data_IF_290512347570
#
_entry.id   IF_290512347570
#
_cell.length_a   1.000
_cell.length_b   1.000
_cell.length_c   1.000
_cell.angle_alpha   90.00
_cell.angle_beta   90.00
_cell.angle_gamma   90.00
#
_symmetry.space_group_name_H-M   'P 1'
#
loop_
_entity.id
_entity.type
_entity.pdbx_description
1 polymer ?
#
# COMPACT_ATOMS: atom_id res chain seq x y z
N UNK A 1 9.23 33.20 37.48
CA UNK A 1 8.99 32.95 36.35
C UNK A 1 9.49 31.79 35.75
N UNK A 2 9.54 30.31 37.01
CA UNK A 2 9.47 28.89 36.10
C UNK A 2 8.48 28.38 36.32
N UNK A 3 7.51 28.22 36.72
CA UNK A 3 6.10 27.46 36.60
C UNK A 3 5.31 27.00 35.30
N UNK A 4 5.57 28.71 34.49
CA UNK A 4 5.44 28.39 33.07
C UNK A 4 6.05 27.81 31.88
N UNK A 5 7.19 27.79 32.50
CA UNK A 5 8.30 27.15 31.50
C UNK A 5 8.32 25.30 31.66
N UNK A 6 8.28 25.14 32.91
CA UNK A 6 7.93 23.38 33.14
C UNK A 6 6.51 23.35 32.40
N UNK A 7 5.35 23.98 32.59
CA UNK A 7 4.32 22.97 31.71
C UNK A 7 3.94 23.23 30.42
N UNK A 8 4.86 23.53 29.80
CA UNK A 8 5.06 24.03 28.44
C UNK A 8 5.85 22.83 28.31
N UNK A 9 7.28 22.13 28.95
CA UNK A 9 8.32 21.32 28.76
C UNK A 9 7.02 20.11 28.68
N UNK A 10 6.79 20.05 30.11
CA UNK A 10 5.74 19.05 30.19
C UNK A 10 4.72 18.32 29.49
N UNK A 11 3.90 19.17 28.41
CA UNK A 11 3.33 19.37 27.69
C UNK A 11 3.92 18.51 25.94
N UNK A 12 4.87 19.35 25.64
CA UNK A 12 6.09 18.68 25.13
C UNK A 12 6.35 17.32 24.81
N UNK A 13 6.52 16.94 26.49
CA UNK A 13 7.01 15.94 26.74
C UNK A 13 6.15 14.39 26.79
N UNK A 14 4.65 14.98 27.18
CA UNK A 14 3.51 14.42 26.75
C UNK A 14 3.03 13.94 24.91
N UNK A 15 3.59 15.12 24.16
CA UNK A 15 3.27 15.17 23.18
C UNK A 15 4.33 14.09 22.12
N UNK A 16 5.44 13.87 22.94
CA UNK A 16 6.34 13.09 21.89
C UNK A 16 5.88 11.44 22.46
N UNK A 17 4.88 11.42 23.16
CA UNK A 17 4.09 10.18 23.64
C UNK A 17 2.80 9.92 22.94
N UNK A 18 3.42 9.77 21.73
CA UNK A 18 2.35 9.38 20.74
C UNK A 18 2.72 8.14 21.37
N UNK A 19 1.35 7.03 21.90
CA UNK A 19 1.53 5.51 21.86
C UNK A 19 1.82 4.95 21.03
N UNK A 20 2.44 4.15 20.47
CA UNK A 20 2.95 3.17 18.86
C UNK A 20 1.29 2.78 18.68
N UNK A 21 0.76 3.07 17.41
CA UNK A 21 -0.63 2.41 17.09
C UNK A 21 -0.50 0.44 17.45
N UNK A 22 -0.64 0.15 18.19
CA UNK A 22 -0.80 -1.32 18.55
C UNK A 22 -1.74 -1.52 17.58
N UNK A 23 -1.32 -2.61 16.45
CA UNK A 23 -1.83 -3.40 15.52
C UNK A 23 -3.03 -4.22 16.49
N UNK A 24 -2.70 -4.69 17.46
CA UNK A 24 -3.44 -5.29 18.62
C UNK A 24 -5.08 -4.24 19.37
N UNK A 25 -5.55 -4.78 18.86
CA UNK A 25 -6.81 -3.67 20.35
C UNK A 25 -7.65 -4.63 21.20
N UNK A 26 -8.17 -4.46 22.09
CA UNK A 26 -9.48 -5.77 22.44
C UNK A 26 -10.72 -6.41 21.77
N UNK A 27 -10.77 -5.28 20.68
CA UNK A 27 -11.37 -5.85 19.55
C UNK A 27 -11.52 -6.12 18.41
N UNK A 28 -10.23 -6.33 18.13
CA UNK A 28 -9.67 -6.63 16.81
C UNK A 28 -8.11 -6.18 16.62
N UNK A 29 -7.48 -7.32 15.33
CA UNK A 29 -6.51 -7.13 14.86
C UNK A 29 -5.90 -6.55 13.58
N UNK A 30 -5.49 -5.91 13.29
CA UNK A 30 -4.89 -5.17 11.81
C UNK A 30 -3.49 -5.53 11.95
N UNK A 31 -3.43 -6.89 10.78
CA UNK A 31 -1.93 -7.12 9.74
C UNK A 31 -1.90 -6.09 8.95
N UNK A 32 -0.93 -5.29 8.10
CA UNK A 32 -0.56 -4.82 6.99
C UNK A 32 0.61 -4.84 6.47
N UNK A 33 0.73 -4.89 4.83
CA UNK A 33 1.41 -5.41 3.59
C UNK A 33 1.92 -4.29 3.30
N UNK A 34 2.96 -3.73 2.73
CA UNK A 34 3.45 -2.84 2.13
C UNK A 34 4.23 -3.73 0.64
N UNK A 35 3.71 -3.74 -0.65
CA UNK A 35 3.80 -3.98 -1.57
C UNK A 35 4.04 -5.69 -1.47
N UNK A 36 3.26 -6.26 -0.85
CA UNK A 36 2.37 -8.19 0.12
C UNK A 36 3.70 -8.55 0.80
N UNK A 37 4.92 -7.55 1.22
CA UNK A 37 5.33 -7.39 2.23
C UNK A 37 4.81 -7.27 3.54
N UNK A 38 4.62 -8.12 4.85
CA UNK A 38 4.30 -8.00 6.09
C UNK A 38 4.93 -6.83 7.07
N UNK A 39 4.52 -5.74 7.19
CA UNK A 39 5.13 -5.20 7.95
C UNK A 39 4.98 -5.26 9.58
N UNK A 40 5.77 -5.74 10.03
CA UNK A 40 5.50 -6.42 11.71
C UNK A 40 5.87 -5.66 12.69
N UNK A 41 5.34 -5.48 13.93
CA UNK A 41 5.57 -4.82 15.37
C UNK A 41 6.90 -5.27 16.20
N UNK A 42 6.94 -6.61 15.47
CA UNK A 42 8.04 -7.22 16.57
C UNK A 42 9.08 -7.20 17.02
N UNK A 43 10.17 -5.90 16.12
CA UNK A 43 11.50 -5.44 16.68
C UNK A 43 12.25 -4.06 16.83
N UNK A 44 11.18 -4.01 15.38
CA UNK A 44 11.40 -2.23 14.98
C UNK A 44 10.88 -2.16 13.81
N UNK A 45 9.49 -1.94 14.34
CA UNK A 45 8.48 -1.29 12.07
C UNK A 45 8.87 -0.19 12.28
N UNK A 46 10.14 -0.11 11.21
CA UNK A 46 10.33 1.27 10.25
C UNK A 46 9.03 0.89 9.76
N UNK A 47 7.99 1.65 9.42
CA UNK A 47 7.01 2.61 8.92
C UNK A 47 7.76 2.31 7.52
N UNK A 48 7.21 1.85 5.95
CA UNK A 48 7.86 2.27 5.13
C UNK A 48 8.51 3.46 4.69
N UNK A 49 9.62 3.72 3.77
CA UNK A 49 10.22 4.83 3.84
C UNK A 49 10.19 5.04 1.84
N UNK A 50 9.31 4.36 1.08
CA UNK A 50 10.22 4.43 0.00
C UNK A 50 9.92 5.74 -0.78
N UNK A 51 10.95 5.59 -1.88
CA UNK A 51 11.38 6.69 -2.91
C UNK A 51 10.67 6.50 -3.93
N UNK A 52 9.86 6.90 -4.69
CA UNK A 52 8.83 6.42 -5.75
C UNK A 52 8.57 7.43 -6.68
N UNK A 53 8.50 7.25 -8.28
CA UNK A 53 8.61 8.13 -9.11
C UNK A 53 6.76 8.41 -9.26
N UNK A 54 6.71 9.55 -9.67
CA UNK A 54 5.58 9.89 -10.03
C UNK A 54 4.58 9.28 -11.26
N UNK A 55 3.64 8.24 -10.85
CA UNK A 55 2.91 7.78 -11.59
C UNK A 55 3.36 5.96 -11.28
N UNK A 56 4.47 6.52 -10.41
CA UNK A 56 4.91 4.72 -10.19
C UNK A 56 3.56 4.22 -8.92
N UNK A 57 3.09 2.93 -9.26
CA UNK A 57 2.20 2.10 -8.35
C UNK A 57 2.99 1.22 -7.34
N UNK A 58 1.96 1.67 -6.07
CA UNK A 58 2.84 0.87 -5.18
C UNK A 58 1.58 0.40 -4.37
N UNK A 59 1.38 -1.20 -3.73
CA UNK A 59 0.24 -1.64 -2.84
C UNK A 59 0.52 -1.69 -1.31
N UNK A 60 -0.79 -1.21 -0.74
CA UNK A 60 -1.13 -1.10 0.55
C UNK A 60 -2.42 -2.26 0.67
N UNK A 61 -1.86 -3.41 1.55
CA UNK A 61 -3.04 -3.98 2.08
C UNK A 61 -3.26 -4.24 3.53
N UNK A 62 -4.19 -4.20 4.13
CA UNK A 62 -4.80 -4.54 4.94
C UNK A 62 -5.91 -5.55 5.72
N UNK A 63 -5.29 -6.50 6.65
CA UNK A 63 -6.14 -7.71 7.36
C UNK A 63 -6.46 -7.22 8.74
N UNK A 64 -7.63 -6.79 8.29
CA UNK A 64 -8.63 -6.11 9.80
C UNK A 64 -9.43 -7.69 10.69
N UNK A 65 -8.88 -8.13 11.25
CA UNK A 65 -9.77 -8.92 11.95
C UNK A 65 -10.46 -8.32 13.57
N UNK A 66 -11.91 -8.73 12.94
CA UNK A 66 -12.92 -8.47 14.48
C UNK A 66 -13.18 -9.44 15.57
N UNK A 67 -13.10 -9.21 16.62
CA UNK A 67 -13.30 -10.43 17.43
C UNK A 67 -14.50 -10.87 17.65
N UNK A 68 -15.55 -9.81 17.26
CA UNK A 68 -16.92 -9.57 17.54
C UNK A 68 -17.67 -8.61 16.57
N UNK A 69 -18.27 -9.46 15.78
CA UNK A 69 -19.72 -9.09 14.89
C UNK A 69 -19.69 -7.68 15.41
N UNK A 70 -19.30 -6.50 14.49
CA UNK A 70 -19.26 -5.29 14.66
C UNK A 70 -19.54 -4.93 12.74
N UNK A 71 -19.75 -3.07 12.88
CA UNK A 71 -19.60 -2.47 11.72
C UNK A 71 -18.67 -1.76 11.26
N UNK A 72 -17.28 -2.08 10.52
CA UNK A 72 -16.41 -2.02 9.69
C UNK A 72 -16.33 -0.48 9.27
N UNK A 73 -15.77 0.49 9.56
CA UNK A 73 -15.14 1.15 8.32
C UNK A 73 -13.58 1.57 8.06
N UNK A 74 -13.42 2.07 7.34
CA UNK A 74 -11.73 2.10 6.86
C UNK A 74 -11.76 2.86 5.28
N UNK A 75 -10.59 3.24 5.63
CA UNK A 75 -10.22 4.40 4.28
C UNK A 75 -9.05 4.93 4.15
N UNK A 76 -8.13 5.00 3.32
CA UNK A 76 -7.25 6.06 2.96
C UNK A 76 -7.08 7.62 3.36
N UNK A 77 -5.57 7.68 4.34
CA UNK A 77 -5.96 9.78 4.13
C UNK A 77 -4.50 9.88 3.90
N UNK A 78 -4.11 11.40 3.60
CA UNK A 78 -2.89 11.88 3.44
C UNK A 78 -2.91 13.06 3.80
N UNK A 79 -1.73 14.10 3.37
CA UNK A 79 -1.94 15.23 3.98
C UNK A 79 -3.37 16.13 3.42
N UNK A 80 -3.36 16.11 1.73
CA UNK A 80 -4.42 16.36 1.47
C UNK A 80 -5.13 14.82 0.63
N UNK A 81 -6.36 15.32 -0.08
CA UNK A 81 -7.54 14.15 -0.57
C UNK A 81 -7.04 13.93 -1.98
N UNK A 82 -5.95 14.42 -2.50
CA UNK A 82 -5.55 14.42 -4.26
C UNK A 82 -3.77 14.18 -3.78
N UNK A 83 -3.33 13.93 -2.94
CA UNK A 83 -1.88 13.34 -2.53
C UNK A 83 -1.26 12.30 -3.53
N UNK A 84 -2.26 11.26 -3.46
CA UNK A 84 -2.27 10.20 -4.01
C UNK A 84 -3.08 9.78 -5.21
N UNK A 85 -2.96 9.19 -6.18
CA UNK A 85 -3.69 8.77 -6.69
C UNK A 85 -4.91 7.28 -6.66
N UNK A 86 -5.71 6.80 -6.26
CA UNK A 86 -6.24 5.26 -6.24
C UNK A 86 -6.30 4.82 -8.01
N UNK A 87 -5.73 3.75 -7.91
CA UNK A 87 -6.03 2.97 -9.24
C UNK A 87 -6.68 2.21 -9.17
N UNK A 88 -6.12 1.09 -7.76
CA UNK A 88 -7.25 -0.21 -7.92
C UNK A 88 -7.24 -0.10 -6.60
N UNK A 89 -9.09 -0.78 -5.70
CA UNK A 89 -8.87 -0.85 -4.17
C UNK A 89 -10.48 -0.38 -4.08
N UNK A 90 -10.92 -1.00 -2.83
CA UNK A 90 -12.24 -0.84 -2.12
C UNK A 90 -12.68 0.82 -2.75
N UNK A 91 -11.69 1.70 -2.75
CA UNK A 91 -12.39 3.13 -3.41
C UNK A 91 -11.76 3.58 -3.74
N UNK A 92 -12.39 5.09 -5.07
CA UNK A 92 -11.77 5.66 -5.86
C UNK A 92 -11.12 6.75 -5.43
N UNK A 93 -10.96 7.32 -4.04
CA UNK A 93 -10.04 8.30 -3.84
C UNK A 93 -9.55 8.34 -2.28
N UNK A 94 -8.95 9.34 -1.93
CA UNK A 94 -8.60 9.20 -0.64
C UNK A 94 -9.70 10.10 0.21
N UNK A 95 -9.73 9.81 1.70
CA UNK A 95 -10.92 10.28 2.41
C UNK A 95 -12.07 9.53 2.11
N UNK A 96 -12.27 9.01 1.13
CA UNK A 96 -13.68 8.17 1.24
C UNK A 96 -13.21 7.07 1.81
N UNK A 97 -14.76 6.51 2.88
CA UNK A 97 -14.35 5.60 3.27
C UNK A 97 -15.29 4.22 2.47
N UNK A 98 -14.55 2.94 2.58
CA UNK A 98 -15.67 1.77 2.39
C UNK A 98 -15.79 1.11 4.01
N UNK A 99 -17.21 0.58 3.77
CA UNK A 99 -17.95 0.20 4.95
C UNK A 99 -18.97 -1.32 5.00
N UNK A 100 -18.83 -1.74 6.26
CA UNK A 100 -19.43 -3.10 5.92
C UNK A 100 -19.49 -3.76 7.25
N UNK A 101 -20.75 -4.61 7.19
CA UNK A 101 -21.18 -5.76 8.99
C UNK A 101 -19.81 -6.85 8.38
N UNK A 102 -19.25 -6.61 9.66
CA UNK A 102 -18.49 -8.53 9.88
C UNK A 102 -18.79 -8.72 11.03
N UNK A 103 -18.43 -10.36 10.86
CA UNK A 103 -18.74 -11.23 11.90
C UNK A 103 -17.97 -11.62 12.82
N UNK A 104 -18.50 -12.30 13.76
CA UNK A 104 -16.93 -12.30 15.11
C UNK A 104 -16.08 -13.17 14.29
N UNK A 105 -14.95 -13.26 14.44
CA UNK A 105 -13.80 -13.46 14.30
C UNK A 105 -13.50 -13.52 12.85
N UNK A 106 -14.15 -12.59 12.16
CA UNK A 106 -13.94 -13.16 10.75
C UNK A 106 -12.74 -11.67 10.25
N UNK A 107 -12.15 -12.05 9.12
CA UNK A 107 -11.12 -11.35 8.51
C UNK A 107 -11.32 -10.65 7.52
N UNK A 108 -11.61 -8.88 7.15
CA UNK A 108 -11.78 -8.25 6.27
C UNK A 108 -10.62 -8.23 5.55
N UNK A 109 -10.46 -8.13 4.25
CA UNK A 109 -9.05 -7.50 3.27
C UNK A 109 -9.83 -6.40 2.90
N UNK A 110 -8.63 -5.11 2.87
CA UNK A 110 -8.50 -3.82 2.35
C UNK A 110 -7.23 -3.76 1.38
N UNK A 111 -7.34 -3.56 0.29
CA UNK A 111 -5.84 -3.58 -0.95
C UNK A 111 -6.19 -2.54 -2.01
N UNK A 112 -4.99 -1.48 -1.94
CA UNK A 112 -5.36 -0.65 -2.52
C UNK A 112 -3.92 -0.88 -3.03
N UNK A 113 -4.11 -0.20 -4.47
CA UNK A 113 -3.26 0.05 -5.71
C UNK A 113 -3.42 1.67 -5.80
N UNK A 114 -1.70 2.12 -5.68
CA UNK A 114 -2.10 4.16 -5.11
C UNK A 114 -0.48 4.46 -6.18
N UNK A 115 -0.99 5.69 -6.53
CA UNK A 115 0.14 6.03 -7.18
C UNK A 115 0.33 7.64 -6.68
N UNK A 116 1.57 8.23 -6.46
CA UNK A 116 1.47 9.60 -6.45
C UNK A 116 1.72 10.81 -7.46
N UNK A 117 1.13 11.75 -7.48
CA UNK A 117 1.24 12.37 -8.51
C UNK A 117 1.53 13.74 -8.15
N UNK A 118 2.01 14.52 -9.12
CA UNK A 118 2.83 16.03 -9.57
C UNK A 118 2.61 17.18 -7.98
N UNK A 119 1.39 16.54 -7.45
CA UNK A 119 1.43 17.47 -6.37
C UNK A 119 2.55 17.68 -5.19
N UNK A 120 3.05 17.10 -4.90
CA UNK A 120 4.17 16.47 -3.88
C UNK A 120 5.55 16.29 -4.40
N UNK A 121 5.29 16.80 -6.39
CA UNK A 121 6.99 16.13 -6.64
C UNK A 121 7.95 16.72 -5.57
N UNK A 122 9.15 15.55 -5.65
CA UNK A 122 9.99 16.41 -5.17
C UNK A 122 10.03 16.35 -3.28
N UNK A 123 8.98 15.80 -2.96
CA UNK A 123 8.48 16.29 -1.48
C UNK A 123 8.22 15.11 -0.85
N UNK A 124 7.94 14.76 0.33
CA UNK A 124 7.59 13.29 1.00
C UNK A 124 6.18 13.84 1.63
N UNK A 125 4.90 12.45 1.16
CA UNK A 125 3.91 12.53 1.57
C UNK A 125 3.37 11.37 2.08
N UNK A 126 2.87 11.34 3.34
CA UNK A 126 2.55 10.38 4.54
C UNK A 126 1.27 9.73 3.82
N UNK A 127 1.15 8.02 3.82
CA UNK A 127 -0.14 7.29 3.53
C UNK A 127 -0.97 6.90 4.74
N UNK A 128 -1.64 7.24 5.22
CA UNK A 128 -2.47 6.56 6.43
C UNK A 128 -3.68 5.87 6.20
N UNK A 129 -3.92 4.49 7.00
CA UNK A 129 -4.82 3.75 7.05
C UNK A 129 -5.29 4.50 8.57
N UNK A 130 -7.07 4.34 8.42
CA UNK A 130 -8.00 4.96 9.41
C UNK A 130 -9.14 3.78 9.18
N UNK A 131 -9.28 3.80 10.26
CA UNK A 131 -10.08 2.50 10.63
C UNK A 131 -10.99 2.62 11.70
N UNK A 132 -12.38 2.16 12.13
CA UNK A 132 -13.47 2.76 12.78
C UNK A 132 -14.18 1.42 13.13
N UNK A 133 -14.54 0.40 14.41
CA UNK A 133 -15.52 -0.77 14.47
C UNK A 133 -16.49 0.20 15.20
N UNK A 134 -17.97 0.13 14.90
CA UNK A 134 -18.88 0.56 15.69
C UNK A 134 -20.04 -0.80 16.15
N UNK A 135 -20.09 -0.50 17.17
CA UNK A 135 -21.56 -1.64 17.62
C UNK A 135 -22.56 -1.56 17.15
N UNK A 136 -23.09 -2.60 17.11
CA UNK A 136 -24.28 -2.71 15.72
C UNK A 136 -25.91 -2.04 16.96
N UNK A 137 -25.54 -2.56 18.11
CA UNK A 137 -26.91 -2.17 18.79
C UNK A 137 -26.81 -1.07 19.46
N UNK A 138 -25.79 -0.30 20.12
CA UNK A 138 -25.93 0.92 20.45
C UNK A 138 -25.12 2.06 19.50
N UNK A 139 -24.59 1.58 18.37
CA UNK A 139 -24.35 2.77 17.41
C UNK A 139 -23.15 3.55 17.54
N UNK A 140 -22.54 3.13 19.00
CA UNK A 140 -21.75 3.89 18.85
C UNK A 140 -20.05 3.03 18.54
N UNK A 141 -19.29 3.97 18.44
CA UNK A 141 -18.02 3.55 17.71
C UNK A 141 -17.30 3.07 19.47
N UNK A 142 -16.72 2.01 19.21
CA UNK A 142 -16.33 0.90 20.50
C UNK A 142 -14.57 0.56 20.16
N UNK A 143 -14.28 0.96 19.12
CA UNK A 143 -12.37 1.05 18.80
C UNK A 143 -12.36 1.75 17.44
N UNK A 144 -11.31 2.94 16.85
CA UNK A 144 -10.88 3.65 16.28
C UNK A 144 -9.63 4.02 16.24
N UNK A 145 -8.51 4.04 15.28
CA UNK A 145 -7.45 4.16 15.00
C UNK A 145 -7.31 4.58 13.89
N UNK A 146 -5.74 5.60 13.86
CA UNK A 146 -4.92 6.00 12.53
C UNK A 146 -3.74 5.39 12.27
N UNK A 147 -2.84 5.09 11.75
CA UNK A 147 -1.36 5.02 11.75
C UNK A 147 -1.20 5.17 10.17
N UNK A 148 0.70 5.52 10.20
CA UNK A 148 0.68 5.47 8.83
C UNK A 148 1.45 4.19 8.01
N UNK A 149 0.70 4.37 7.12
CA UNK A 149 1.09 2.95 6.07
C UNK A 149 2.43 2.94 5.26
N UNK A 150 2.95 4.27 4.77
CA UNK A 150 4.25 4.25 4.47
C UNK A 150 4.10 6.02 4.45
N UNK A 151 5.71 6.58 4.47
CA UNK A 151 6.46 7.84 4.61
C UNK A 151 6.57 7.60 3.08
N UNK A 152 5.72 8.57 2.32
CA UNK A 152 6.70 8.18 0.77
C UNK A 152 7.23 9.88 0.21
N UNK A 153 8.54 9.22 -0.08
CA UNK A 153 8.85 10.28 -0.72
C UNK A 153 9.12 10.54 -2.55
N UNK A 154 8.72 11.47 -2.81
CA UNK A 154 7.94 11.30 -4.59
C UNK A 154 9.54 12.00 -5.13
N UNK A 155 9.79 11.18 -6.09
CA UNK A 155 11.04 12.07 -6.92
C UNK A 155 10.42 12.90 -8.04
N UNK A 156 11.33 13.36 -8.51
CA UNK A 156 10.64 14.83 -10.02
C UNK A 156 10.39 13.91 -11.35
N UNK A 157 11.19 12.68 -11.27
CA UNK A 157 11.28 11.85 -12.45
C UNK A 157 9.61 10.76 -12.36
N UNK A 158 8.84 10.88 -13.55
CA UNK A 158 8.19 9.77 -14.17
C UNK A 158 8.62 8.80 -13.90
N UNK A 159 7.38 8.13 -13.61
CA UNK A 159 7.57 6.56 -14.08
C UNK A 159 7.51 6.06 -15.66
N UNK A 160 8.05 5.53 -16.12
CA UNK A 160 8.13 4.86 -17.50
C UNK A 160 7.26 3.27 -17.05
N UNK A 161 6.14 3.15 -17.31
CA UNK A 161 5.40 2.29 -17.14
C UNK A 161 5.88 1.21 -18.07
N UNK A 162 6.91 -0.44 -17.55
CA UNK A 162 7.66 -1.53 -18.17
C UNK A 162 6.31 -1.90 -19.55
N UNK A 163 5.58 -1.47 -19.85
CA UNK A 163 5.02 -1.91 -21.24
C UNK A 163 3.82 -0.83 -21.28
N UNK A 164 4.20 0.24 -22.11
CA UNK A 164 3.40 0.84 -23.27
C UNK A 164 3.92 0.49 -24.77
N UNK A 165 4.33 -0.66 -24.78
CA UNK A 165 4.84 -0.66 -26.34
C UNK A 165 3.42 -0.40 -27.01
N UNK A 166 3.16 1.10 -27.55
CA UNK A 166 2.54 1.34 -28.65
C UNK A 166 2.86 0.34 -29.99
N UNK A 167 2.05 -0.89 -29.96
CA UNK A 167 2.14 -1.29 -31.27
C UNK A 167 1.13 -0.90 -32.06
N UNK A 168 2.54 0.60 -33.14
CA UNK A 168 1.89 1.29 -34.04
C UNK A 168 1.40 0.50 -35.08
N UNK A 169 0.25 0.72 -35.64
CA UNK A 169 -0.93 0.15 -35.96
C UNK A 169 -0.13 1.18 -37.72
N UNK A 170 0.55 1.05 -38.30
CA UNK A 170 0.46 1.39 -39.88
C UNK A 170 0.05 0.32 -40.62
N UNK A 171 -1.00 0.34 -41.14
CA UNK A 171 -1.80 -0.18 -42.20
C UNK A 171 -1.19 0.62 -43.38
N UNK A 172 -0.60 -0.81 -44.15
CA UNK A 172 -1.15 -0.83 -45.68
C UNK A 172 -0.27 -2.24 -45.98
N UNK A 173 -1.18 -2.91 -46.99
CA UNK A 173 -0.95 -3.64 -47.73
C UNK A 173 -0.62 -5.24 -47.88
N UNK A 174 -1.07 -5.82 -48.29
CA UNK A 174 -1.64 -6.66 -49.16
C UNK A 174 -0.77 -8.53 -49.03
N UNK A 175 -1.56 -9.05 -48.33
CA UNK A 175 -1.63 -10.60 -49.39
C UNK A 175 -1.59 -11.79 -48.84
N UNK A 176 -2.68 -12.88 -48.57
CA UNK A 176 -3.23 -14.29 -48.87
C UNK A 176 -2.77 -15.22 -47.71
N UNK A 177 -4.30 -15.56 -47.48
CA UNK A 177 -4.09 -17.26 -47.13
C UNK A 177 -4.00 -18.12 -45.95
N UNK A 178 -5.25 -18.20 -45.24
CA UNK A 178 -5.12 -19.79 -44.89
C UNK A 178 -4.87 -20.07 -43.14
N UNK A 179 -5.90 -20.19 -42.37
CA UNK A 179 -6.57 -20.92 -40.98
C UNK A 179 -5.92 -21.54 -40.42
N UNK A 180 -6.46 -21.74 -39.27
CA UNK A 180 -5.87 -21.60 -38.42
C UNK A 180 -5.58 -22.92 -37.25
N UNK A 181 -4.72 -22.56 -36.14
CA UNK A 181 -4.69 -24.13 -35.29
C UNK A 181 -3.67 -23.45 -34.11
N UNK A 182 -4.38 -23.60 -32.50
CA UNK A 182 -4.24 -23.11 -31.69
C UNK A 182 -3.44 -24.53 -30.56
N UNK A 183 -3.12 -24.55 -29.90
CA UNK A 183 -1.47 -24.03 -28.96
C UNK A 183 -0.36 -24.80 -28.79
N UNK A 184 0.82 -24.43 -28.46
CA UNK A 184 1.33 -25.33 -27.79
C UNK A 184 2.54 -24.59 -26.46
N UNK A 185 2.59 -24.54 -25.42
CA UNK A 185 3.50 -24.40 -24.24
C UNK A 185 4.76 -25.34 -24.86
N UNK A 186 5.89 -24.82 -23.81
CA UNK A 186 7.36 -24.75 -23.78
C UNK A 186 7.79 -24.24 -24.52
N UNK A 187 9.43 -23.15 -24.29
CA UNK A 187 10.32 -23.69 -23.68
C UNK A 187 11.19 -22.56 -22.78
N UNK A 188 10.69 -22.64 -21.25
CA UNK A 188 11.96 -22.79 -20.29
C UNK A 188 12.98 -23.45 -20.80
N UNK A 189 14.29 -22.94 -20.43
CA UNK A 189 15.69 -23.70 -20.23
C UNK A 189 16.46 -22.98 -21.35
N UNK A 190 17.31 -21.71 -21.96
CA UNK A 190 18.74 -21.84 -22.07
C UNK A 190 19.41 -20.55 -22.11
N UNK A 191 20.07 -20.93 -20.33
CA UNK A 191 21.08 -19.21 -19.92
C UNK A 191 21.61 -20.41 -19.11
N UNK A 192 21.47 -21.51 -18.54
CA UNK A 192 23.05 -21.86 -17.79
C UNK A 192 23.41 -23.15 -18.07
N UNK A 193 24.42 -22.92 -19.21
CA UNK A 193 25.16 -24.47 -20.07
C UNK A 193 26.22 -23.66 -21.13
N UNK A 194 26.70 -22.56 -20.63
CA UNK A 194 27.96 -21.21 -20.94
C UNK A 194 28.27 -21.16 -20.50
N UNK A 195 28.61 -21.03 -19.24
CA UNK A 195 30.31 -20.75 -18.44
C UNK A 195 30.91 -21.69 -17.45
N UNK A 196 30.52 -23.42 -18.40
CA UNK A 196 31.40 -24.12 -17.61
C UNK A 196 32.38 -24.87 -18.70
N UNK A 197 32.35 -24.66 -19.69
CA UNK A 197 33.20 -24.60 -20.58
C UNK A 197 34.55 -23.96 -21.12
N UNK A 198 34.59 -22.80 -20.33
CA UNK A 198 36.05 -21.57 -20.54
C UNK A 198 36.81 -22.07 -19.05
N UNK A 199 35.97 -22.69 -17.77
CA UNK A 199 37.11 -22.83 -16.91
C UNK A 199 38.12 -24.26 -16.68
N UNK A 200 38.41 -25.43 -17.83
CA UNK A 200 38.45 -26.52 -17.79
C UNK A 200 39.72 -26.69 -19.12
N UNK A 201 40.09 -25.12 -19.34
CA UNK A 201 41.21 -25.14 -20.63
C UNK A 201 42.26 -24.16 -19.78
N UNK A 202 42.48 -24.39 -18.93
CA UNK A 202 43.30 -23.71 -17.90
C UNK A 202 44.10 -24.84 -17.34
N UNK A 203 45.03 -25.68 -17.84
CA UNK A 203 46.04 -26.62 -17.21
C UNK A 203 47.27 -25.77 -18.14
#
# INVERSE_FOLDING_TARGET
>A
MSCKIYLVYIVCLLAMFSSPASSKSPFGNIEYYYNGHLVTDSDSPETPKPLVKIGEPFTLRFEVTCYRKNYLSAKLLSIGNDDFDILEGPTSSLGTGTRGTIEANETRVFEWTVAPNEEWAGGSAPIDFYYQLTDLETKRTIASGRFTAAYVTISNEYYDDPEATEVTASEASSNESSSPTTPAFTVLCTIFALTLVVALRKK
#
